data_IF_827265082146
#
_entry.id   IF_827265082146
#
_cell.length_a   1.000
_cell.length_b   1.000
_cell.length_c   1.000
_cell.angle_alpha   90.00
_cell.angle_beta   90.00
_cell.angle_gamma   90.00
#
_symmetry.space_group_name_H-M   'P 1'
#
loop_
_entity.id
_entity.type
_entity.pdbx_description
1 polymer ?
#
# COMPACT_ATOMS: atom_id res chain seq x y z
N UNK A 1 -25.73 -10.89 -14.34
CA UNK A 1 -25.20 -9.33 -13.53
C UNK A 1 -25.23 -9.07 -12.46
N UNK A 2 -24.72 -9.52 -11.52
CA UNK A 2 -24.99 -8.93 -9.64
C UNK A 2 -24.99 -7.56 -9.26
N UNK A 3 -25.99 -6.86 -9.52
CA UNK A 3 -26.04 -5.50 -8.92
C UNK A 3 -25.57 -5.51 -7.59
N UNK A 4 -25.19 -5.96 -7.05
CA UNK A 4 -25.02 -6.48 -5.42
C UNK A 4 -23.51 -6.12 -4.83
N UNK A 5 -22.98 -6.30 -5.45
CA UNK A 5 -21.03 -6.07 -5.19
C UNK A 5 -21.29 -4.24 -5.41
N UNK A 6 -22.08 -3.64 -5.76
CA UNK A 6 -21.68 -2.04 -6.03
C UNK A 6 -22.32 -1.25 -4.92
N UNK A 7 -22.49 -1.70 -3.76
CA UNK A 7 -22.63 -0.70 -2.38
C UNK A 7 -21.56 -0.81 -1.69
N UNK A 8 -21.12 0.13 -1.37
CA UNK A 8 -20.17 0.98 -0.22
C UNK A 8 -19.86 -0.01 1.00
N UNK A 9 -21.00 -0.92 1.12
CA UNK A 9 -21.26 -1.56 2.92
C UNK A 9 -22.08 -2.98 2.86
N UNK A 10 -21.22 -3.38 1.35
CA UNK A 10 -21.90 -4.99 1.10
C UNK A 10 -20.22 -6.27 1.96
N UNK A 11 -20.82 -6.63 2.22
CA UNK A 11 -20.01 -7.80 3.16
C UNK A 11 -20.16 -9.45 3.88
N UNK A 12 -19.59 -10.19 3.18
CA UNK A 12 -20.07 -11.85 3.36
C UNK A 12 -20.00 -11.82 4.69
N UNK A 13 -21.48 -12.46 5.05
CA UNK A 13 -21.43 -12.82 6.75
C UNK A 13 -20.11 -13.77 7.39
N UNK A 14 -19.28 -14.02 6.69
CA UNK A 14 -18.02 -14.72 7.47
C UNK A 14 -16.97 -13.90 7.40
N UNK A 15 -17.06 -12.85 7.29
CA UNK A 15 -16.08 -11.34 7.73
C UNK A 15 -16.04 -10.88 8.68
N UNK A 16 -15.75 -11.29 9.72
CA UNK A 16 -15.89 -11.10 11.24
C UNK A 16 -15.31 -9.66 11.43
N UNK A 17 -14.39 -9.17 11.19
CA UNK A 17 -13.63 -8.11 11.04
C UNK A 17 -13.97 -7.00 11.13
N UNK A 18 -14.91 -5.56 11.69
CA UNK A 18 -15.80 -5.12 10.75
C UNK A 18 -14.93 -3.62 10.01
N UNK A 19 -13.54 -4.44 10.06
CA UNK A 19 -12.09 -3.02 9.50
C UNK A 19 -11.49 -4.07 8.27
N UNK A 20 -11.86 -3.57 7.35
CA UNK A 20 -10.67 -4.18 6.12
C UNK A 20 -9.33 -3.91 6.95
N UNK A 21 -8.54 -5.26 6.32
CA UNK A 21 -6.86 -5.16 6.90
C UNK A 21 -6.21 -3.61 7.23
N UNK A 22 -5.74 -2.78 7.96
CA UNK A 22 -5.24 -1.57 7.60
C UNK A 22 -4.13 -1.60 6.20
N UNK A 23 -4.26 -0.62 5.69
CA UNK A 23 -3.95 -0.73 4.55
C UNK A 23 -2.12 0.00 5.22
N UNK A 24 -1.29 0.21 6.19
CA UNK A 24 -0.27 1.24 6.55
C UNK A 24 -0.81 0.32 8.07
N UNK A 25 0.33 -0.44 8.17
CA UNK A 25 0.71 -0.83 9.95
C UNK A 25 0.58 0.47 10.94
N UNK A 26 0.89 -0.55 11.98
CA UNK A 26 0.85 1.05 12.97
C UNK A 26 1.94 1.82 13.29
N UNK A 27 3.21 0.68 12.90
CA UNK A 27 4.72 0.86 12.78
C UNK A 27 5.47 1.46 12.04
N UNK A 28 4.90 1.68 10.68
CA UNK A 28 5.22 1.90 9.34
C UNK A 28 4.85 3.75 9.33
N UNK A 29 6.45 4.48 9.07
CA UNK A 29 6.38 5.65 8.86
C UNK A 29 5.95 6.23 7.12
N UNK A 30 4.75 6.66 7.34
CA UNK A 30 4.32 7.25 6.18
C UNK A 30 4.46 8.50 6.49
N UNK A 31 5.40 9.66 5.35
CA UNK A 31 5.17 11.20 5.17
C UNK A 31 3.63 11.49 5.09
N UNK A 32 3.33 12.83 5.81
CA UNK A 32 1.77 13.07 5.49
C UNK A 32 1.48 13.54 3.77
N UNK A 33 2.80 14.03 2.94
CA UNK A 33 2.77 14.03 2.09
C UNK A 33 2.78 13.34 1.06
N UNK A 34 3.13 12.04 1.14
CA UNK A 34 3.15 10.50 0.37
C UNK A 34 1.09 10.29 0.26
N UNK A 35 1.25 9.81 -0.94
CA UNK A 35 0.11 9.72 -1.39
C UNK A 35 -0.32 8.15 -1.74
N UNK A 36 -1.25 7.17 -1.24
CA UNK A 36 -1.36 5.99 -1.20
C UNK A 36 -2.68 6.03 -1.95
N UNK A 37 -2.75 5.30 -3.21
CA UNK A 37 -4.07 5.03 -3.96
C UNK A 37 -3.88 3.67 -4.38
N UNK A 38 -5.57 3.26 -4.46
CA UNK A 38 -5.91 1.33 -4.95
C UNK A 38 -5.40 0.82 -4.03
N UNK A 39 -5.18 -0.59 -4.27
CA UNK A 39 -4.83 -1.30 -3.08
C UNK A 39 -3.35 -1.31 -2.30
N UNK A 40 -3.15 -0.87 -2.27
CA UNK A 40 -1.58 -0.46 -1.87
C UNK A 40 -1.36 -0.92 -0.18
N UNK A 41 -0.63 -1.20 0.13
CA UNK A 41 -0.46 -1.96 1.67
C UNK A 41 1.06 -1.57 2.25
N UNK A 42 1.33 -1.29 3.13
CA UNK A 42 2.60 -0.75 4.19
C UNK A 42 2.94 -1.46 4.94
N UNK A 43 3.72 -2.37 5.14
CA UNK A 43 4.41 -3.38 6.08
C UNK A 43 4.97 -2.67 7.29
N UNK A 44 5.24 -3.68 8.35
CA UNK A 44 5.63 -2.99 9.36
C UNK A 44 7.18 -2.22 9.29
N UNK A 45 7.17 -1.18 10.09
CA UNK A 45 8.38 -0.24 10.03
C UNK A 45 9.08 0.08 8.41
N UNK A 46 8.12 0.03 7.67
CA UNK A 46 8.29 0.44 6.46
C UNK A 46 8.29 2.02 6.26
N UNK A 47 9.45 2.63 5.22
CA UNK A 47 9.42 4.07 5.57
C UNK A 47 9.11 4.43 3.96
N UNK A 48 8.21 5.67 4.26
CA UNK A 48 7.58 6.07 2.75
C UNK A 48 7.68 7.78 2.71
N UNK A 49 8.71 8.11 1.83
CA UNK A 49 9.55 9.36 1.69
C UNK A 49 8.72 10.23 1.26
N UNK A 50 8.69 11.90 1.81
CA UNK A 50 7.66 12.61 1.05
C UNK A 50 7.83 12.95 -0.27
N UNK A 51 6.33 12.91 -0.95
CA UNK A 51 5.75 13.21 -2.23
C UNK A 51 5.71 11.68 -3.07
N UNK A 52 6.38 10.59 -2.31
CA UNK A 52 6.16 9.26 -2.82
C UNK A 52 4.39 9.12 -3.11
N UNK A 53 4.60 8.79 -4.44
CA UNK A 53 3.10 7.89 -5.39
C UNK A 53 3.38 6.38 -4.95
N UNK A 54 2.14 6.07 -4.09
CA UNK A 54 1.94 4.31 -4.44
C UNK A 54 0.67 3.90 -4.76
N UNK A 55 0.53 3.58 -5.81
CA UNK A 55 -0.65 2.73 -6.71
C UNK A 55 -0.50 1.27 -6.79
N UNK A 56 -1.70 1.14 -6.34
CA UNK A 56 -1.93 -0.89 -6.34
C UNK A 56 -0.10 -1.38 -5.83
N UNK A 57 0.51 -1.20 -4.74
CA UNK A 57 1.81 -1.55 -4.60
C UNK A 57 1.92 -1.90 -3.18
N UNK A 58 2.56 -2.87 -3.14
CA UNK A 58 3.12 -4.16 -1.92
C UNK A 58 4.09 -3.46 -1.20
N UNK A 59 4.14 -2.87 -0.32
CA UNK A 59 5.79 -3.17 0.71
C UNK A 59 5.55 -4.20 1.58
N UNK A 60 6.69 -5.02 2.01
CA UNK A 60 6.70 -6.10 3.03
C UNK A 60 7.70 -4.87 4.17
N UNK A 61 7.57 -5.87 4.72
CA UNK A 61 8.29 -4.99 6.19
C UNK A 61 9.53 -4.66 5.60
N UNK A 62 9.96 -3.73 6.79
CA UNK A 62 11.51 -2.62 6.34
C UNK A 62 11.52 -2.34 5.43
N UNK A 63 11.02 -2.31 4.57
CA UNK A 63 11.11 -1.72 3.11
C UNK A 63 11.42 0.03 3.17
N UNK A 64 12.31 0.70 2.64
CA UNK A 64 12.16 2.21 2.37
C UNK A 64 11.98 2.67 0.93
N UNK A 65 10.85 3.28 0.90
CA UNK A 65 10.91 4.83 -0.51
C UNK A 65 11.09 5.54 -0.26
N UNK A 66 11.91 5.94 -1.60
CA UNK A 66 12.54 7.87 -1.07
C UNK A 66 11.29 8.78 -1.38
N UNK A 67 11.95 9.59 -0.98
CA UNK A 67 10.79 10.84 -1.91
C UNK A 67 10.61 11.04 -3.01
N UNK A 68 9.61 11.45 -3.56
CA UNK A 68 9.34 11.76 -4.93
C UNK A 68 9.46 10.06 -5.83
N UNK A 69 9.28 9.35 -4.76
CA UNK A 69 9.54 7.94 -5.78
C UNK A 69 7.83 7.75 -6.25
N UNK A 70 8.00 6.84 -7.60
CA UNK A 70 6.87 6.27 -7.95
C UNK A 70 6.40 4.84 -8.39
N UNK A 71 5.53 4.47 -7.64
CA UNK A 71 5.78 3.17 -7.79
C UNK A 71 4.03 2.67 -8.26
N UNK A 72 3.91 1.69 -9.15
CA UNK A 72 2.64 1.46 -9.69
C UNK A 72 2.30 0.11 -10.28
N UNK A 73 1.60 -0.63 -9.42
CA UNK A 73 2.07 -2.01 -9.62
C UNK A 73 3.10 -3.13 -9.28
N UNK A 74 3.65 -2.05 -7.95
CA UNK A 74 4.66 -3.07 -7.66
C UNK A 74 4.67 -4.03 -6.17
N UNK A 75 6.02 -4.75 -6.30
CA UNK A 75 5.91 -5.33 -4.81
C UNK A 75 7.78 -5.46 -4.84
N UNK A 76 7.59 -4.47 -3.22
CA UNK A 76 8.81 -4.09 -3.06
C UNK A 76 9.13 -5.03 -1.66
N UNK A 77 9.73 -5.96 -1.87
CA UNK A 77 10.37 -7.12 -0.69
C UNK A 77 11.42 -6.24 1.01
N UNK A 78 11.56 -7.15 1.48
CA UNK A 78 11.64 -6.46 3.48
C UNK A 78 12.90 -6.31 2.91
N UNK A 79 13.39 -4.98 3.82
CA UNK A 79 14.89 -4.45 3.50
C UNK A 79 15.12 -3.86 2.33
N UNK A 80 13.94 -3.77 1.05
CA UNK A 80 14.90 -3.03 -0.04
C UNK A 80 14.46 -1.99 0.31
N UNK A 81 15.26 -0.73 -0.24
CA UNK A 81 15.75 0.41 -0.86
C UNK A 81 15.17 0.73 -2.26
N UNK A 82 14.31 1.79 -2.68
CA UNK A 82 13.79 1.97 -3.54
C UNK A 82 13.56 3.37 -3.94
N UNK A 83 13.87 3.72 -4.74
CA UNK A 83 14.15 5.32 -5.28
C UNK A 83 13.65 5.30 -7.02
N UNK A 84 13.19 6.46 -7.59
CA UNK A 84 12.65 7.01 -8.60
C UNK A 84 11.11 5.84 -9.59
N UNK A 85 11.11 5.79 -10.70
CA UNK A 85 9.85 5.26 -11.05
C UNK A 85 9.66 3.97 -11.60
N UNK A 86 8.96 3.16 -10.89
CA UNK A 86 8.87 1.59 -11.26
C UNK A 86 7.38 1.43 -11.09
N UNK A 87 7.20 -0.05 -12.43
CA UNK A 87 5.76 -0.12 -12.46
C UNK A 87 6.14 -1.78 -13.03
N UNK A 88 5.40 -2.30 -12.53
CA UNK A 88 5.14 -3.56 -13.09
C UNK A 88 5.51 -4.77 -12.44
N UNK A 89 6.55 -4.30 -11.13
CA UNK A 89 7.99 -5.30 -11.14
C UNK A 89 8.14 -5.84 -9.54
N UNK A 90 8.60 -6.89 -9.41
CA UNK A 90 9.46 -7.58 -7.98
C UNK A 90 10.61 -6.65 -8.08
N UNK A 91 10.79 -6.03 -6.49
CA UNK A 91 11.82 -5.36 -6.42
C UNK A 91 12.97 -5.99 -5.13
#
# INVERSE_FOLDING_TARGET
>A
MHRTILREDWKPRYVKAREWPEHVANSAIVDPTAELHGCSVVGEHCRVGAEAVLEDTILWPDAEIASKSQLHRCIVRSQKKVSGIHRNIDI
#
